data_IF_083240762613
#
_entry.id   IF_083240762613
#
_cell.length_a   1.000
_cell.length_b   1.000
_cell.length_c   1.000
_cell.angle_alpha   90.00
_cell.angle_beta   90.00
_cell.angle_gamma   90.00
#
_symmetry.space_group_name_H-M   'P 1'
#
loop_
_entity.id
_entity.type
_entity.pdbx_description
1 polymer ?
#
# COMPACT_ATOMS: atom_id res chain seq x y z
N UNK A 1 9.48 -16.03 13.52
CA UNK A 1 8.55 -15.15 12.87
C UNK A 1 8.24 -15.54 11.32
N UNK A 2 7.37 -16.18 10.72
CA UNK A 2 6.94 -15.99 9.06
C UNK A 2 6.32 -14.08 8.99
N UNK A 3 6.84 -13.09 8.46
CA UNK A 3 5.94 -12.12 8.50
C UNK A 3 4.90 -12.05 8.02
N UNK A 4 4.77 -12.69 7.04
CA UNK A 4 3.44 -12.88 5.58
C UNK A 4 2.81 -14.20 5.21
N UNK A 5 3.39 -15.23 6.33
CA UNK A 5 2.84 -16.43 6.61
C UNK A 5 1.55 -16.55 6.69
N UNK A 6 0.69 -15.50 7.41
CA UNK A 6 -0.66 -15.72 7.15
C UNK A 6 -1.31 -14.45 5.82
N UNK A 7 -0.63 -14.27 4.97
CA UNK A 7 -1.21 -13.44 3.23
C UNK A 7 -2.09 -14.36 2.68
N UNK A 8 -3.23 -13.83 2.66
CA UNK A 8 -3.91 -14.92 1.33
C UNK A 8 -3.14 -15.21 -0.06
N UNK A 9 -2.23 -14.03 -0.26
CA UNK A 9 -1.59 -14.08 -1.29
C UNK A 9 -0.33 -14.41 -1.12
N UNK A 10 0.49 -14.83 -2.21
CA UNK A 10 2.25 -14.66 -1.83
C UNK A 10 2.84 -13.45 -1.47
N UNK A 11 3.06 -13.16 -0.53
CA UNK A 11 3.53 -12.04 0.04
C UNK A 11 5.41 -12.09 0.42
N UNK A 12 6.14 -10.57 0.33
CA UNK A 12 7.64 -11.11 0.79
C UNK A 12 7.61 -9.53 1.65
N UNK A 13 8.67 -9.19 2.78
CA UNK A 13 9.18 -8.47 3.32
C UNK A 13 10.42 -7.66 2.76
N UNK A 14 10.27 -6.97 2.33
CA UNK A 14 11.45 -5.78 1.72
C UNK A 14 12.06 -4.69 3.13
N UNK A 15 13.44 -4.51 3.10
CA UNK A 15 13.87 -3.43 3.82
C UNK A 15 15.42 -2.92 3.62
N UNK A 16 15.75 -1.87 3.87
CA UNK A 16 16.74 -1.61 3.73
C UNK A 16 16.96 -1.19 1.84
N UNK A 17 18.14 -1.65 1.40
CA UNK A 17 18.25 -1.34 0.00
C UNK A 17 16.97 -1.88 -1.46
N UNK A 18 16.43 -3.02 -1.34
CA UNK A 18 15.70 -3.29 -2.01
C UNK A 18 14.62 -2.24 -1.76
N UNK A 19 14.16 -1.65 -0.90
CA UNK A 19 12.93 -1.10 -0.28
C UNK A 19 13.05 0.46 -0.85
N UNK A 20 13.94 0.63 -0.88
CA UNK A 20 14.67 1.99 -1.44
C UNK A 20 15.06 2.08 -2.98
N UNK A 21 14.79 1.02 -3.20
CA UNK A 21 14.69 0.49 -4.83
C UNK A 21 13.36 0.46 -5.58
N UNK A 22 12.66 0.00 -4.53
CA UNK A 22 11.65 -0.20 -5.07
C UNK A 22 10.57 1.11 -4.73
N UNK A 23 10.90 1.67 -4.18
CA UNK A 23 10.48 3.19 -3.93
C UNK A 23 10.88 4.49 -5.44
N UNK A 24 12.14 3.94 -5.67
CA UNK A 24 12.82 4.67 -7.02
C UNK A 24 12.91 6.04 -6.68
N UNK A 25 12.05 7.10 -7.46
CA UNK A 25 11.59 8.12 -7.71
C UNK A 25 10.39 9.39 -6.80
N UNK A 26 9.82 8.14 -5.96
CA UNK A 26 8.78 8.62 -5.60
C UNK A 26 8.82 9.83 -4.70
N UNK A 27 8.19 10.98 -4.57
CA UNK A 27 8.18 12.33 -3.99
C UNK A 27 7.11 11.91 -2.33
N UNK A 28 7.83 11.78 -1.10
CA UNK A 28 6.65 11.94 -0.38
C UNK A 28 5.10 12.93 -0.80
N UNK A 29 4.18 12.53 -0.60
CA UNK A 29 3.22 13.67 -0.32
C UNK A 29 2.69 14.19 0.46
N UNK A 30 2.78 15.34 1.02
CA UNK A 30 2.14 16.26 2.22
C UNK A 30 0.92 16.48 2.65
N UNK A 31 0.52 17.00 3.67
CA UNK A 31 -0.92 17.33 3.86
C UNK A 31 -1.38 18.28 2.80
N UNK A 32 -0.45 19.89 2.14
CA UNK A 32 -1.30 20.20 1.85
C UNK A 32 -1.05 19.95 0.37
N UNK A 33 -0.45 18.64 -0.10
CA UNK A 33 -0.14 18.18 -1.70
C UNK A 33 -1.23 17.04 -2.01
N UNK A 34 -1.88 16.69 -0.92
CA UNK A 34 -2.85 15.66 -0.43
C UNK A 34 -4.00 15.76 -1.45
N UNK A 35 -4.67 14.95 -2.48
CA UNK A 35 -5.48 15.14 -2.84
C UNK A 35 -6.79 14.25 -2.33
N UNK A 36 -8.05 14.61 -2.44
CA UNK A 36 -9.39 13.36 -1.68
C UNK A 36 -9.39 12.61 -2.64
N UNK A 37 -9.59 11.00 -2.13
CA UNK A 37 -9.89 9.79 -2.98
C UNK A 37 -10.83 9.68 -3.73
N UNK A 38 -10.65 9.07 -4.97
CA UNK A 38 -12.02 9.03 -5.55
C UNK A 38 -12.89 8.37 -4.94
N UNK A 39 -14.41 8.33 -5.39
CA UNK A 39 -15.67 7.87 -5.00
C UNK A 39 -15.39 6.13 -4.81
N UNK A 40 -15.48 5.45 -3.79
CA UNK A 40 -15.34 3.55 -4.35
C UNK A 40 -16.52 3.57 -4.98
N UNK A 41 -15.82 2.49 -5.94
CA UNK A 41 -17.10 1.89 -6.76
C UNK A 41 -17.88 1.21 -6.08
N UNK A 42 -19.52 1.54 -6.67
CA UNK A 42 -20.65 1.08 -6.11
C UNK A 42 -20.62 -0.33 -5.66
N UNK A 43 -20.96 -0.72 -4.27
CA UNK A 43 -21.45 -1.96 -3.64
C UNK A 43 -19.50 -2.68 -3.59
N UNK A 44 -18.90 -1.49 -3.55
CA UNK A 44 -17.13 -1.68 -2.68
C UNK A 44 -17.62 -2.43 -1.26
N UNK A 45 -18.44 -1.98 -0.71
CA UNK A 45 -18.88 -1.53 1.31
C UNK A 45 -20.39 -2.20 0.65
N UNK A 46 -20.83 -3.64 0.69
CA UNK A 46 -21.72 -4.21 1.57
C UNK A 46 -22.13 -4.50 2.87
N UNK A 47 -22.83 -3.77 3.58
CA UNK A 47 -22.88 -4.57 4.92
C UNK A 47 -23.82 -5.50 4.87
N UNK A 48 -23.50 -6.56 5.25
CA UNK A 48 -24.00 -7.81 5.68
C UNK A 48 -24.96 -7.70 7.10
#
# INVERSE_FOLDING_TARGET
PRRTAADAFPARVEYGPELERFMGRAAPVRDEDAVPSPEPPGGAFSVG
#
